data_IF_187780736985
#
_entry.id   IF_187780736985
#
_cell.length_a   1.000
_cell.length_b   1.000
_cell.length_c   1.000
_cell.angle_alpha   90.00
_cell.angle_beta   90.00
_cell.angle_gamma   90.00
#
_symmetry.space_group_name_H-M   'P 1'
#
loop_
_entity.id
_entity.type
_entity.pdbx_description
1 polymer ?
#
# COMPACT_ATOMS: atom_id res chain seq x y z
N UNK A 1 39.58 8.49 -14.95
CA UNK A 1 38.23 7.91 -15.70
C UNK A 1 37.20 8.33 -15.54
N UNK A 2 36.17 9.17 -15.41
CA UNK A 2 34.41 9.59 -15.19
C UNK A 2 33.86 7.93 -15.28
N UNK A 3 33.81 7.92 -14.09
CA UNK A 3 32.76 6.56 -14.11
C UNK A 3 31.27 7.31 -14.51
N UNK A 4 30.62 6.80 -15.74
CA UNK A 4 29.59 7.11 -15.91
C UNK A 4 28.54 6.51 -14.93
N UNK A 5 27.59 7.52 -14.41
CA UNK A 5 26.52 6.87 -13.68
C UNK A 5 25.40 6.09 -14.55
N UNK A 6 25.88 4.83 -15.00
CA UNK A 6 25.29 4.20 -15.56
C UNK A 6 23.53 3.91 -15.39
N UNK A 7 22.53 4.58 -15.85
CA UNK A 7 21.14 4.49 -15.86
C UNK A 7 21.15 2.80 -16.12
N UNK A 8 21.50 2.06 -14.42
CA UNK A 8 21.30 0.33 -15.31
C UNK A 8 19.37 0.05 -14.64
N UNK A 9 18.97 -0.93 -15.83
CA UNK A 9 18.06 -2.02 -15.81
C UNK A 9 18.15 -2.81 -14.33
N UNK A 10 17.30 -2.43 -13.42
CA UNK A 10 16.90 -3.03 -11.95
C UNK A 10 15.71 -3.34 -11.91
N UNK A 11 15.83 -4.65 -11.01
CA UNK A 11 13.91 -5.21 -10.94
C UNK A 11 13.88 -5.20 -8.76
N UNK A 12 12.90 -4.17 -8.75
CA UNK A 12 12.63 -4.11 -7.30
C UNK A 12 11.21 -4.69 -6.74
N UNK A 13 11.61 -4.88 -5.87
CA UNK A 13 9.62 -5.26 -4.84
C UNK A 13 9.15 -3.71 -4.41
N UNK A 14 7.94 -3.33 -5.12
CA UNK A 14 7.68 -1.97 -4.14
C UNK A 14 6.20 -2.68 -3.15
N UNK A 15 6.51 -2.31 -1.79
CA UNK A 15 5.38 -2.36 -0.99
C UNK A 15 4.67 -0.99 -0.41
N UNK A 16 3.80 -1.02 0.24
CA UNK A 16 3.08 -0.39 0.63
C UNK A 16 2.57 -0.42 2.80
N UNK A 17 2.85 0.20 3.38
CA UNK A 17 1.93 0.10 4.54
C UNK A 17 1.09 0.32 4.63
N UNK A 18 -0.34 -0.51 4.84
CA UNK A 18 -2.05 -0.60 5.13
C UNK A 18 -2.10 -1.22 6.30
N UNK A 19 -2.91 -0.79 6.71
CA UNK A 19 -3.74 -1.62 7.62
C UNK A 19 -4.99 -2.18 7.18
N UNK A 20 -5.08 -2.14 5.64
CA UNK A 20 -5.99 -2.78 5.47
C UNK A 20 -5.91 -4.32 4.79
N UNK A 21 -6.61 -5.54 5.57
CA UNK A 21 -6.94 -6.66 4.99
C UNK A 21 -8.06 -6.92 3.95
N UNK A 22 -8.90 -6.26 3.64
CA UNK A 22 -9.53 -6.35 2.58
C UNK A 22 -9.53 -5.31 2.26
N UNK A 23 -9.16 -4.95 0.72
CA UNK A 23 -9.31 -3.19 0.33
C UNK A 23 -10.79 -3.11 -0.10
N UNK A 24 -11.32 -1.73 -0.44
CA UNK A 24 -12.38 -0.98 -0.83
C UNK A 24 -13.35 -2.06 -2.11
N UNK A 25 -13.63 -3.14 -1.77
CA UNK A 25 -14.38 -4.24 -3.01
C UNK A 25 -15.78 -4.17 -3.04
N UNK A 26 -16.40 -3.81 -4.23
CA UNK A 26 -17.90 -4.48 -4.33
C UNK A 26 -18.39 -5.26 -3.38
N UNK A 27 -19.69 -5.27 -2.13
CA UNK A 27 -20.08 -6.45 -1.21
C UNK A 27 -20.65 -7.56 -2.21
N UNK A 28 -19.97 -8.66 -1.59
CA UNK A 28 -20.54 -10.02 -2.40
C UNK A 28 -20.84 -10.95 -1.29
N UNK A 29 -21.50 -11.74 -1.12
CA UNK A 29 -22.44 -12.77 -0.16
C UNK A 29 -20.63 -13.46 0.46
N UNK A 30 -19.92 -13.79 -0.29
CA UNK A 30 -18.31 -14.17 0.23
C UNK A 30 -17.15 -13.28 -0.04
N UNK A 31 -16.34 -13.33 0.48
CA UNK A 31 -15.22 -12.62 0.26
C UNK A 31 -13.88 -12.94 1.31
N UNK A 32 -12.54 -13.00 0.19
CA UNK A 32 -11.42 -13.10 1.03
C UNK A 32 -10.94 -12.22 1.40
N UNK A 33 -10.23 -11.74 2.50
CA UNK A 33 -9.10 -11.34 2.60
C UNK A 33 -7.90 -10.94 2.08
N UNK A 34 -7.68 -10.24 0.92
CA UNK A 34 -6.61 -9.97 0.26
C UNK A 34 -4.93 -10.34 1.53
N UNK A 35 -5.37 -10.11 2.55
CA UNK A 35 -3.86 -9.91 2.86
C UNK A 35 -4.64 -10.83 4.73
N UNK A 36 -3.50 -11.05 5.19
CA UNK A 36 -3.58 -11.77 6.70
C UNK A 36 -2.61 -10.74 7.30
N UNK A 37 -3.28 -10.94 8.73
CA UNK A 37 -2.95 -9.63 9.89
C UNK A 37 -1.71 -10.33 10.21
N UNK A 38 -0.58 -9.46 10.10
CA UNK A 38 1.17 -9.72 10.38
C UNK A 38 1.07 -10.16 11.86
N UNK A 39 0.13 -9.39 12.88
CA UNK A 39 0.33 -9.30 14.41
C UNK A 39 -1.37 -9.84 15.00
N UNK A 40 -1.42 -10.32 15.90
CA UNK A 40 -2.49 -10.32 17.09
C UNK A 40 -3.89 -9.00 16.62
N UNK A 41 -4.57 -8.80 15.83
CA UNK A 41 -5.18 -7.61 16.14
C UNK A 41 -6.55 -7.75 15.96
N UNK A 42 -7.59 -6.59 16.46
CA UNK A 42 -8.95 -6.73 15.95
C UNK A 42 -9.10 -6.24 14.77
N UNK A 43 -10.50 -6.39 14.20
CA UNK A 43 -11.22 -5.60 12.99
C UNK A 43 -11.60 -4.82 13.12
N UNK A 44 -11.31 -4.09 12.18
CA UNK A 44 -12.27 -2.61 11.62
C UNK A 44 -13.23 -2.79 10.70
N UNK A 45 -14.57 -2.85 10.55
CA UNK A 45 -15.27 -3.21 9.32
C UNK A 45 -15.87 -2.07 8.78
N UNK A 46 -15.59 -1.23 7.52
CA UNK A 46 -16.57 -0.09 7.14
C UNK A 46 -17.02 -0.81 6.16
N UNK A 47 -18.59 -0.27 5.71
CA UNK A 47 -19.68 -0.26 4.75
C UNK A 47 -19.56 0.52 4.64
N UNK A 48 -20.10 1.21 3.22
CA UNK A 48 -20.50 2.47 2.79
C UNK A 48 -21.06 2.11 1.28
N UNK A 49 -21.76 3.41 0.67
CA UNK A 49 -22.80 3.14 -0.58
C UNK A 49 -23.55 2.26 -0.92
N UNK A 50 -23.91 2.00 0.37
CA UNK A 50 -24.99 0.28 0.42
C UNK A 50 -26.64 1.55 0.11
N UNK A 51 -27.43 0.95 -0.47
CA UNK A 51 -28.61 1.25 -0.76
C UNK A 51 -29.52 -0.04 0.48
N UNK A 52 -29.35 -0.77 0.47
CA UNK A 52 -29.90 -1.91 1.92
C UNK A 52 -28.71 -2.56 2.46
N UNK A 53 -28.12 -1.64 3.82
CA UNK A 53 -27.26 -1.84 4.80
C UNK A 53 -27.80 -2.75 6.04
N UNK A 54 -28.97 -3.14 6.58
CA UNK A 54 -29.59 -3.53 7.19
C UNK A 54 -28.69 -5.26 7.04
N UNK A 55 -27.29 -5.67 7.81
CA UNK A 55 -27.26 -7.04 7.94
C UNK A 55 -26.00 -6.92 8.57
N UNK A 56 -25.17 -8.36 8.16
CA UNK A 56 -24.07 -9.02 9.36
C UNK A 56 -23.15 -9.50 8.37
N UNK A 57 -22.06 -9.18 8.79
CA UNK A 57 -20.71 -9.48 7.81
C UNK A 57 -19.88 -10.40 9.17
N UNK A 58 -19.47 -11.63 8.77
CA UNK A 58 -18.96 -12.75 9.98
C UNK A 58 -17.65 -12.63 9.06
N UNK A 59 -16.79 -12.09 9.99
CA UNK A 59 -15.38 -12.87 9.47
C UNK A 59 -14.99 -13.88 10.22
N UNK A 60 -14.35 -14.96 9.56
CA UNK A 60 -13.69 -16.21 10.48
C UNK A 60 -12.60 -16.51 10.07
N UNK A 61 -11.55 -16.53 10.93
CA UNK A 61 -10.36 -17.03 11.04
C UNK A 61 -9.89 -18.28 12.57
N UNK A 62 -8.97 -17.46 12.60
CA UNK A 62 -8.07 -18.13 14.23
C UNK A 62 -9.38 -17.89 15.75
N UNK A 63 -10.47 -16.87 15.35
CA UNK A 63 -11.36 -16.29 15.69
C UNK A 63 -12.66 -16.45 15.24
N UNK A 64 -13.90 -16.69 15.44
CA UNK A 64 -15.23 -16.06 14.47
C UNK A 64 -15.51 -14.70 15.07
N UNK A 65 -15.96 -13.71 14.60
CA UNK A 65 -16.93 -12.41 14.84
C UNK A 65 -17.88 -12.14 14.07
N UNK A 66 -18.97 -11.32 14.52
CA UNK A 66 -20.26 -11.14 13.51
C UNK A 66 -20.53 -9.83 13.71
N UNK A 67 -20.27 -9.07 12.76
CA UNK A 67 -20.51 -7.10 13.06
C UNK A 67 -22.08 -7.16 12.35
N UNK A 68 -22.81 -6.66 13.22
CA UNK A 68 -24.26 -6.25 12.76
C UNK A 68 -24.16 -4.48 12.36
N UNK A 69 -25.15 -4.34 10.84
CA UNK A 69 -25.50 -3.53 10.50
C UNK A 69 -25.86 -2.86 10.23
N UNK A 70 -26.76 -1.75 11.01
CA UNK A 70 -28.11 -1.26 10.96
C UNK A 70 -28.08 -0.19 9.83
N UNK A 71 -27.18 0.33 9.12
CA UNK A 71 -26.84 1.42 8.16
C UNK A 71 -25.39 1.28 7.74
N UNK A 72 -24.77 1.88 7.03
CA UNK A 72 -24.01 2.58 6.67
C UNK A 72 -22.71 2.63 7.59
N UNK A 73 -21.58 2.58 7.40
CA UNK A 73 -20.37 2.97 8.64
C UNK A 73 -20.03 2.19 9.29
N UNK A 74 -19.46 2.27 9.97
CA UNK A 74 -18.02 1.56 10.99
C UNK A 74 -18.22 1.27 11.65
N UNK A 75 -17.73 -0.20 12.09
CA UNK A 75 -17.77 -1.30 13.16
C UNK A 75 -16.00 -1.73 14.02
N UNK A 76 -15.97 -1.60 14.83
CA UNK A 76 -14.65 -2.61 15.82
C UNK A 76 -15.01 -3.70 16.68
N UNK A 77 -14.44 -4.59 16.19
CA UNK A 77 -14.81 -6.16 16.88
C UNK A 77 -13.81 -6.00 18.22
N UNK A 78 -13.89 -6.95 19.00
CA UNK A 78 -13.61 -6.64 20.12
C UNK A 78 -12.41 -7.98 20.35
N UNK A 79 -12.97 -9.08 19.38
CA UNK A 79 -11.87 -10.57 19.19
C UNK A 79 -10.64 -10.26 18.51
N UNK A 80 -9.56 -10.94 18.92
CA UNK A 80 -8.27 -10.99 18.46
C UNK A 80 -7.99 -11.48 17.06
N UNK A 81 -7.58 -11.51 16.23
CA UNK A 81 -7.46 -12.13 14.89
C UNK A 81 -6.06 -11.94 14.46
N UNK A 82 -5.57 -13.14 14.20
CA UNK A 82 -3.83 -14.01 14.06
C UNK A 82 -4.40 -14.65 12.10
N UNK A 83 -5.14 -14.79 11.70
CA UNK A 83 -5.42 -15.25 10.37
C UNK A 83 -6.78 -15.06 10.23
N UNK A 84 -7.35 -14.28 8.95
CA UNK A 84 -8.77 -14.79 8.15
C UNK A 84 -9.11 -15.81 7.39
N UNK A 85 -9.58 -16.72 7.48
CA UNK A 85 -9.89 -17.79 6.54
C UNK A 85 -11.15 -16.86 5.46
N UNK A 86 -12.17 -16.68 6.00
CA UNK A 86 -13.24 -16.27 5.35
C UNK A 86 -14.08 -14.94 5.61
N UNK A 87 -14.82 -14.36 4.60
CA UNK A 87 -15.48 -13.02 5.13
C UNK A 87 -17.11 -12.90 4.58
N UNK A 88 -17.89 -13.03 5.18
CA UNK A 88 -19.46 -13.76 4.60
C UNK A 88 -20.13 -12.65 5.30
N UNK A 89 -20.93 -12.38 3.93
CA UNK A 89 -21.99 -11.21 4.00
C UNK A 89 -23.39 -11.56 3.96
N UNK A 90 -24.03 -10.82 4.57
CA UNK A 90 -25.81 -11.52 4.35
C UNK A 90 -26.59 -10.12 4.88
N UNK A 91 -27.72 -10.08 4.36
CA UNK A 91 -28.74 -9.03 4.23
C UNK A 91 -28.10 -7.90 3.69
N UNK A 92 -26.98 -7.32 3.02
CA UNK A 92 -26.41 -6.17 2.32
C UNK A 92 -26.32 -6.35 0.47
N UNK A 93 -26.58 -5.77 -0.12
CA UNK A 93 -27.18 -6.34 -1.32
C UNK A 93 -26.09 -5.43 -2.72
N UNK A 94 -25.70 -4.33 -2.16
CA UNK A 94 -24.89 -3.71 -2.67
C UNK A 94 -23.63 -2.53 -1.76
N UNK A 95 -22.78 -1.84 -2.38
CA UNK A 95 -22.09 -0.83 -1.86
C UNK A 95 -20.68 -1.64 -1.99
N UNK A 96 -19.55 -0.82 -0.83
CA UNK A 96 -18.34 -1.50 -0.61
C UNK A 96 -18.15 -1.63 0.49
N UNK A 97 -17.28 -2.89 0.79
CA UNK A 97 -16.73 -2.98 2.04
C UNK A 97 -15.30 -3.29 2.05
N UNK A 98 -14.97 -2.60 3.44
CA UNK A 98 -13.27 -2.52 3.76
C UNK A 98 -13.09 -3.40 5.07
N UNK A 99 -12.18 -3.90 5.55
CA UNK A 99 -11.46 -4.11 6.51
C UNK A 99 -10.44 -4.05 7.19
N UNK A 100 -10.24 -3.20 8.08
CA UNK A 100 -8.76 -2.89 8.81
C UNK A 100 -8.30 -3.72 9.90
N UNK A 101 -6.83 -3.68 9.92
CA UNK A 101 -6.61 -4.50 11.67
C UNK A 101 -6.43 -3.31 12.05
N UNK A 102 -6.80 -3.55 13.41
CA UNK A 102 -6.76 -2.51 14.47
C UNK A 102 -5.76 -3.15 15.38
N UNK A 103 -5.54 -2.01 16.76
CA UNK A 103 -4.85 -2.85 18.01
C UNK A 103 -6.05 -2.69 18.73
N UNK A 104 -6.19 -3.44 19.91
CA UNK A 104 -7.08 -3.20 21.17
C UNK A 104 -7.23 -1.63 21.36
N UNK A 105 -6.48 -0.73 21.29
CA UNK A 105 -6.77 0.61 21.42
C UNK A 105 -7.17 1.39 20.08
N UNK A 106 -7.67 1.18 19.14
CA UNK A 106 -8.23 1.52 17.94
C UNK A 106 -7.23 2.17 16.57
N UNK A 107 -5.84 1.75 16.93
CA UNK A 107 -4.89 2.34 16.37
C UNK A 107 -4.75 1.37 15.22
N UNK A 108 -4.75 1.96 13.96
CA UNK A 108 -4.10 1.35 12.73
C UNK A 108 -3.01 -0.11 13.04
N UNK A 109 -3.26 -0.86 12.72
CA UNK A 109 -2.23 -2.08 12.64
C UNK A 109 -1.55 -2.14 11.08
N UNK A 110 -0.50 -0.97 10.97
CA UNK A 110 0.21 -1.18 9.66
C UNK A 110 0.49 -2.86 8.94
N UNK A 111 0.73 -3.12 7.71
CA UNK A 111 1.51 -4.12 7.38
C UNK A 111 1.70 -4.34 5.77
N UNK A 112 2.61 -4.44 5.18
CA UNK A 112 3.42 -4.76 3.92
C UNK A 112 2.49 -5.34 2.99
N UNK A 113 1.95 -4.40 2.30
CA UNK A 113 1.12 -4.80 1.11
C UNK A 113 2.11 -4.99 -0.17
N UNK A 114 2.28 -5.78 -0.75
CA UNK A 114 2.99 -6.11 -2.14
C UNK A 114 2.07 -5.13 -3.25
N UNK A 115 2.75 -4.11 -3.70
CA UNK A 115 2.19 -3.35 -5.06
C UNK A 115 2.37 -4.15 -6.42
N UNK A 116 3.83 -4.20 -6.35
CA UNK A 116 4.14 -4.94 -7.15
C UNK A 116 5.64 -5.73 -7.25
N UNK A 117 5.44 -7.02 -7.41
CA UNK A 117 6.34 -7.95 -7.53
C UNK A 117 7.45 -7.99 -8.68
N UNK A 118 8.93 -7.89 -8.57
CA UNK A 118 9.58 -7.92 -9.73
C UNK A 118 9.67 -6.74 -10.67
N UNK A 119 9.11 -5.56 -10.07
CA UNK A 119 8.57 -4.35 -11.76
C UNK A 119 10.39 -4.02 -12.10
N UNK A 120 10.09 -3.98 -13.16
CA UNK A 120 11.53 -3.45 -13.97
C UNK A 120 11.26 -1.79 -14.08
N UNK A 121 12.68 -1.33 -13.44
CA UNK A 121 12.60 -0.31 -13.59
C UNK A 121 13.84 0.39 -13.32
N UNK A 122 14.16 1.76 -14.23
CA UNK A 122 15.56 2.23 -14.52
C UNK A 122 15.86 2.87 -13.00
N UNK A 123 17.25 2.58 -12.85
CA UNK A 123 17.72 3.40 -11.22
C UNK A 123 19.14 3.79 -11.49
N UNK A 124 18.97 4.83 -10.87
CA UNK A 124 20.18 6.00 -10.83
C UNK A 124 21.07 6.33 -9.29
N UNK A 125 22.11 6.50 -8.77
CA UNK A 125 22.46 6.47 -7.49
C UNK A 125 22.71 8.04 -7.68
N UNK A 126 22.51 8.92 -6.88
CA UNK A 126 22.71 10.25 -7.17
C UNK A 126 23.62 10.47 -5.24
N UNK A 127 24.60 9.81 -5.55
CA UNK A 127 25.65 10.40 -4.50
C UNK A 127 26.45 11.73 -4.64
N UNK A 128 25.99 12.86 -4.16
CA UNK A 128 26.52 13.90 -3.82
C UNK A 128 25.05 15.31 -3.92
N UNK A 129 23.93 14.78 -4.78
CA UNK A 129 23.08 16.10 -5.25
C UNK A 129 22.11 16.17 -4.28
N UNK A 130 22.03 17.72 -3.83
CA UNK A 130 21.35 18.21 -3.28
C UNK A 130 20.50 19.27 -4.10
N UNK A 131 19.07 19.09 -3.44
CA UNK A 131 18.00 20.14 -3.75
C UNK A 131 17.64 21.22 -3.07
N UNK A 132 17.93 22.49 -3.67
CA UNK A 132 17.35 23.21 -2.28
C UNK A 132 16.07 23.38 -3.06
N UNK A 133 15.19 23.09 -1.62
CA UNK A 133 13.68 23.26 -1.73
C UNK A 133 13.44 24.72 -1.10
N UNK A 134 12.70 25.50 -0.39
CA UNK A 134 12.05 26.28 0.43
C UNK A 134 12.62 27.04 1.53
N UNK A 135 13.29 28.20 1.92
CA UNK A 135 14.25 28.38 2.35
C UNK A 135 14.45 27.44 3.80
N UNK A 136 15.33 26.47 3.85
CA UNK A 136 15.66 26.19 5.23
C UNK A 136 15.49 24.06 5.24
N UNK A 137 15.26 23.85 3.85
CA UNK A 137 14.75 22.42 4.36
C UNK A 137 16.04 21.97 2.96
N UNK A 138 16.92 20.75 3.18
CA UNK A 138 17.90 20.50 2.05
C UNK A 138 17.02 18.56 2.37
N UNK A 139 16.04 18.27 0.99
CA UNK A 139 16.20 16.67 0.94
C UNK A 139 17.37 15.91 0.26
N UNK A 140 18.31 15.13 0.59
CA UNK A 140 19.25 14.55 0.19
C UNK A 140 18.40 13.05 -0.04
N UNK A 141 17.92 12.68 -1.21
CA UNK A 141 17.93 12.01 -2.04
C UNK A 141 18.94 11.00 -2.23
N UNK A 142 19.33 9.55 -1.92
CA UNK A 142 20.16 8.92 -2.38
C UNK A 142 20.38 8.28 -3.86
N UNK A 143 19.05 8.04 -4.60
CA UNK A 143 19.07 7.14 -5.55
C UNK A 143 17.85 8.07 -6.03
N UNK A 144 17.57 7.64 -7.50
CA UNK A 144 16.65 7.92 -8.28
C UNK A 144 15.83 6.77 -9.16
N UNK A 145 14.36 6.40 -9.01
CA UNK A 145 14.37 5.40 -9.86
C UNK A 145 12.87 6.57 -10.69
N UNK A 146 13.12 5.38 -12.10
CA UNK A 146 12.51 5.62 -13.07
C UNK A 146 11.07 4.33 -13.53
N UNK A 147 9.99 4.66 -13.25
CA UNK A 147 8.92 3.38 -13.49
C UNK A 147 8.37 3.51 -14.65
N UNK A 148 7.76 2.71 -15.54
CA UNK A 148 6.81 3.20 -16.30
C UNK A 148 5.45 3.74 -15.85
N UNK A 149 4.77 4.96 -17.10
CA UNK A 149 3.78 5.91 -16.54
C UNK A 149 2.39 4.93 -16.13
N UNK A 150 2.55 3.64 -16.31
CA UNK A 150 0.94 2.93 -15.70
C UNK A 150 1.20 2.74 -14.32
N UNK A 151 2.28 2.67 -13.73
CA UNK A 151 2.43 2.23 -12.64
C UNK A 151 1.89 3.60 -11.39
N UNK A 152 1.29 2.70 -10.07
CA UNK A 152 0.61 3.80 -9.00
C UNK A 152 2.01 3.52 -7.94
N UNK A 153 2.88 4.54 -8.16
CA UNK A 153 3.59 4.84 -7.23
C UNK A 153 3.34 6.07 -5.89
N UNK A 154 3.58 5.73 -4.89
CA UNK A 154 3.67 6.53 -3.68
C UNK A 154 4.51 6.94 -2.67
N UNK A 155 4.63 8.14 -2.41
CA UNK A 155 5.48 8.36 -1.49
C UNK A 155 5.24 7.48 -0.39
N UNK A 156 5.74 7.48 0.70
CA UNK A 156 6.34 6.13 1.71
C UNK A 156 6.16 5.00 1.41
N UNK A 157 5.95 4.45 0.25
CA UNK A 157 5.82 3.13 -0.44
C UNK A 157 7.63 2.32 -0.47
N UNK A 158 7.78 1.25 0.28
CA UNK A 158 9.07 0.85 0.43
C UNK A 158 9.63 -0.13 -0.91
N UNK A 159 10.81 0.40 -1.03
CA UNK A 159 11.41 -0.24 -2.45
C UNK A 159 12.46 -1.33 -1.96
N UNK A 160 12.22 -2.51 -2.14
CA UNK A 160 13.02 -3.68 -1.63
C UNK A 160 13.84 -3.81 -3.49
N UNK A 161 15.27 -3.97 -3.16
CA UNK A 161 15.96 -4.18 -5.11
C UNK A 161 16.05 -6.00 -4.90
N UNK A 162 15.88 -6.13 -5.50
CA UNK A 162 16.21 -7.35 -6.07
C UNK A 162 17.14 -7.37 -7.08
N UNK A 163 17.32 -6.66 -7.99
CA UNK A 163 18.62 -7.25 -8.95
C UNK A 163 19.08 -6.20 -9.45
N UNK A 164 20.39 -5.55 -9.50
CA UNK A 164 20.83 -4.84 -11.06
C UNK A 164 20.68 -3.58 -9.97
N UNK A 165 20.93 -3.44 -8.74
CA UNK A 165 21.31 -1.91 -8.03
C UNK A 165 22.52 -2.62 -6.89
N UNK A 166 22.92 -1.50 -6.64
CA UNK A 166 24.30 -1.86 -5.64
C UNK A 166 24.27 -0.82 -4.35
N UNK A 167 24.35 -1.31 -3.02
CA UNK A 167 24.41 -0.36 -2.16
C UNK A 167 22.83 0.39 -1.45
N UNK A 168 21.69 -0.09 -2.24
CA UNK A 168 20.37 -0.16 -1.86
C UNK A 168 19.80 -2.04 -1.16
N UNK A 169 19.33 -2.22 0.30
CA UNK A 169 18.50 -3.36 0.31
C UNK A 169 16.71 -2.95 0.35
N UNK A 170 17.30 -1.48 1.16
CA UNK A 170 15.61 -1.32 1.41
C UNK A 170 15.97 0.55 1.42
N UNK A 171 14.80 0.67 0.51
CA UNK A 171 14.59 2.67 0.65
C UNK A 171 12.96 2.76 0.82
N UNK A 172 12.64 3.68 1.25
CA UNK A 172 11.63 5.02 1.17
C UNK A 172 11.08 5.62 -0.23
N UNK A 173 10.03 5.65 -0.75
CA UNK A 173 10.07 6.26 -1.82
C UNK A 173 9.59 7.89 -0.71
N UNK A 174 10.56 8.65 -0.93
CA UNK A 174 10.47 10.18 -1.03
C UNK A 174 9.56 11.11 -1.45
N UNK A 175 9.42 11.14 -2.61
CA UNK A 175 8.81 11.99 -3.26
C UNK A 175 8.71 10.93 -5.11
N UNK A 176 7.67 11.35 -5.37
CA UNK A 176 6.72 11.20 -6.87
C UNK A 176 6.40 12.02 -7.62
N UNK A 177 6.79 11.95 -8.55
CA UNK A 177 6.95 12.99 -9.87
C UNK A 177 6.26 12.76 -10.80
N UNK A 178 5.25 12.80 -12.14
CA UNK A 178 4.81 12.26 -13.19
C UNK A 178 5.42 13.23 -14.65
N UNK A 179 6.64 12.65 -14.78
CA UNK A 179 6.49 13.56 -15.84
C UNK A 179 6.06 13.10 -17.09
N UNK A 180 5.58 14.17 -17.60
CA UNK A 180 4.63 14.73 -19.02
C UNK A 180 6.09 14.82 -20.13
N UNK A 181 5.61 13.72 -21.17
CA UNK A 181 6.49 14.66 -22.62
C UNK A 181 5.80 15.51 -22.84
N UNK A 182 6.39 16.46 -24.24
CA UNK A 182 6.05 17.57 -24.90
C UNK A 182 4.82 17.20 -25.58
N UNK A 183 4.47 15.99 -26.05
CA UNK A 183 3.21 15.94 -26.46
C UNK A 183 2.12 15.75 -25.44
N UNK A 184 2.54 15.83 -24.56
CA UNK A 184 1.39 16.01 -23.16
C UNK A 184 0.70 14.49 -22.56
N UNK A 185 1.63 13.23 -22.81
CA UNK A 185 1.47 11.96 -22.83
C UNK A 185 2.69 11.08 -21.13
N UNK A 186 2.33 10.95 -20.74
CA UNK A 186 3.28 10.55 -19.28
C UNK A 186 4.18 9.87 -19.81
N UNK A 187 5.45 9.96 -19.88
CA UNK A 187 6.90 9.32 -20.34
C UNK A 187 6.90 8.18 -19.11
N UNK A 188 7.00 8.29 -18.17
CA UNK A 188 7.82 7.68 -17.10
C UNK A 188 7.38 8.72 -15.47
N UNK A 189 7.53 7.59 -14.14
CA UNK A 189 7.41 8.17 -13.14
C UNK A 189 8.50 8.37 -12.32
N UNK A 190 8.68 9.52 -11.68
CA UNK A 190 10.36 9.55 -11.19
C UNK A 190 9.95 9.46 -9.86
N UNK A 191 10.80 8.77 -8.98
CA UNK A 191 10.33 8.31 -7.52
C UNK A 191 12.08 9.10 -7.09
N UNK A 192 12.24 9.41 -5.67
CA UNK A 192 13.47 9.81 -5.05
C UNK A 192 13.39 8.74 -3.70
N UNK A 193 14.49 7.91 -3.76
CA UNK A 193 14.53 6.98 -2.35
C UNK A 193 15.55 7.40 -1.55
N UNK A 194 15.45 7.18 -0.75
CA UNK A 194 15.74 7.86 0.48
C UNK A 194 16.28 6.17 1.26
N UNK A 195 17.33 5.82 1.82
CA UNK A 195 17.55 5.03 2.86
C UNK A 195 17.20 5.31 3.99
N UNK A 196 16.15 4.44 4.71
CA UNK A 196 15.87 4.71 5.98
C UNK A 196 17.07 4.79 7.41
#
# INVERSE_FOLDING_TARGET
MSEFTDILTAVVNIKRFTPYLLDNINVAASLSANRQPEKSCRLALEIDGCTVSTGLVTVSGNTIETFSFTNNGFKVGIKDFTSVSSILVSGISNGFIQVKAVSKTGQPVNQEKDIYNSLAVRFEALEGSIRMMAPGEQKKAEYKMYAAPDKILQENDLVYAVSGIVGITVGLISFVDTLMDFDGATDHIECEIMTP
#
